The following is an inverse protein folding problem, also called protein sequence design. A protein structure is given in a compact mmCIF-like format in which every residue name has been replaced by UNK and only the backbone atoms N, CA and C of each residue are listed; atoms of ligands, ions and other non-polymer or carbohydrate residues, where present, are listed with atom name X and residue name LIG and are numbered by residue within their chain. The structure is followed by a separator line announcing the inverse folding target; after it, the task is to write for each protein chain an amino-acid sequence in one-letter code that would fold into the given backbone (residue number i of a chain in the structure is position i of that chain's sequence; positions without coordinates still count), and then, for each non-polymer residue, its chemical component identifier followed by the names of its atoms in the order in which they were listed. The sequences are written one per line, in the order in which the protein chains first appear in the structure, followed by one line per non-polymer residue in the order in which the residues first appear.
data_IF_547339210844
#
_entry.id   IF_547339210844
#
_cell.length_a   1.000
_cell.length_b   1.000
_cell.length_c   1.000
_cell.angle_alpha   90.00
_cell.angle_beta   90.00
_cell.angle_gamma   90.00
#
_symmetry.space_group_name_H-M   'P 1'
#
loop_
_entity.id
_entity.type
_entity.pdbx_description
1 polymer ?
#
# COMPACT_ATOMS: atom_id res chain seq x y z
N UNK A 1 -24.73 -19.62 -16.86
CA UNK A 1 -24.44 -17.77 -17.30
C UNK A 1 -23.71 -17.38 -15.70
N UNK A 2 -21.83 -17.37 -15.84
CA UNK A 2 -21.69 -16.15 -14.39
C UNK A 2 -22.17 -14.75 -14.27
N UNK A 3 -22.69 -15.15 -13.25
CA UNK A 3 -23.65 -13.64 -12.66
C UNK A 3 -22.61 -13.53 -12.30
N UNK A 4 -21.46 -12.78 -13.25
CA UNK A 4 -20.56 -11.25 -12.08
C UNK A 4 -21.33 -10.46 -11.49
N UNK A 5 -20.50 -10.89 -10.03
CA UNK A 5 -21.24 -10.17 -9.05
C UNK A 5 -21.07 -8.27 -9.15
N UNK A 6 -22.11 -7.99 -9.58
CA UNK A 6 -21.63 -6.59 -9.79
C UNK A 6 -21.34 -5.70 -8.35
N UNK A 7 -20.01 -4.59 -8.74
CA UNK A 7 -20.04 -4.27 -7.25
C UNK A 7 -20.67 -3.23 -6.97
N UNK A 8 -21.09 -3.11 -5.74
CA UNK A 8 -21.65 -2.54 -4.51
C UNK A 8 -21.91 -0.63 -5.04
N UNK A 9 -20.49 -0.33 -5.48
CA UNK A 9 -20.73 0.91 -6.23
C UNK A 9 -21.09 1.21 -7.30
N UNK A 10 -21.20 0.19 -8.19
CA UNK A 10 -21.78 0.06 -9.57
C UNK A 10 -23.05 0.97 -9.64
N UNK A 11 -23.72 1.00 -10.49
CA UNK A 11 -25.27 1.17 -10.92
C UNK A 11 -26.23 0.43 -10.77
N UNK A 12 -26.83 0.25 -9.38
CA UNK A 12 -27.94 -0.51 -8.99
C UNK A 12 -29.07 -1.08 -9.60
N UNK A 13 -29.91 -2.06 -9.84
CA UNK A 13 -31.00 -2.80 -10.52
C UNK A 13 -32.01 -1.56 -9.79
N UNK A 14 -32.90 -0.81 -11.19
CA UNK A 14 -33.73 -0.24 -9.92
C UNK A 14 -33.20 1.43 -10.09
N UNK A 15 -31.97 2.04 -10.02
CA UNK A 15 -31.41 3.10 -9.82
C UNK A 15 -30.96 3.51 -11.27
N UNK A 16 -32.23 4.63 -11.70
CA UNK A 16 -32.13 6.04 -12.94
C UNK A 16 -30.28 6.30 -12.53
N UNK A 17 -30.45 6.99 -13.84
CA UNK A 17 -29.17 7.35 -14.54
C UNK A 17 -28.55 8.53 -13.64
N UNK A 18 -29.76 9.30 -13.32
CA UNK A 18 -29.72 10.84 -12.47
C UNK A 18 -29.50 10.78 -11.07
N UNK A 19 -30.05 9.51 -10.06
CA UNK A 19 -29.43 8.51 -8.88
C UNK A 19 -28.54 8.41 -9.15
N UNK A 20 -27.80 8.09 -9.88
CA UNK A 20 -25.99 7.01 -10.27
C UNK A 20 -25.82 8.28 -9.97
N UNK A 21 -25.71 9.13 -10.91
CA UNK A 21 -24.66 10.37 -11.11
C UNK A 21 -24.75 10.78 -10.03
N UNK A 22 -25.85 11.36 -8.94
CA UNK A 22 -25.66 11.97 -7.72
C UNK A 22 -25.39 11.20 -7.03
N UNK A 23 -25.15 9.74 -6.73
CA UNK A 23 -24.21 9.02 -5.96
C UNK A 23 -22.90 9.28 -6.65
N UNK A 24 -22.69 9.01 -7.96
CA UNK A 24 -20.93 9.20 -8.25
C UNK A 24 -20.20 11.07 -7.43
N UNK A 25 -21.61 12.13 -7.27
CA UNK A 25 -21.23 12.98 -7.05
C UNK A 25 -21.07 12.94 -5.36
N UNK A 26 -22.06 12.18 -4.66
CA UNK A 26 -21.87 11.72 -3.32
C UNK A 26 -20.55 11.17 -3.33
N UNK A 27 -19.56 10.41 -3.87
CA UNK A 27 -18.94 9.48 -3.55
C UNK A 27 -17.30 10.76 -3.62
N UNK A 28 -17.83 11.68 -3.99
CA UNK A 28 -16.68 12.65 -4.19
C UNK A 28 -16.72 13.61 -2.86
N UNK A 29 -17.92 13.90 -2.66
CA UNK A 29 -18.03 14.78 -1.44
C UNK A 29 -18.54 14.34 0.12
N UNK A 30 -18.96 13.13 0.15
CA UNK A 30 -19.77 12.70 1.33
C UNK A 30 -20.95 13.37 1.47
N UNK A 31 -21.39 14.44 0.81
CA UNK A 31 -22.09 15.43 1.81
C UNK A 31 -23.74 15.62 0.65
N UNK A 32 -24.52 15.34 1.32
CA UNK A 32 -26.18 15.16 0.26
C UNK A 32 -26.24 16.38 0.04
N UNK A 33 -25.64 17.83 1.03
CA UNK A 33 -26.13 19.16 1.18
C UNK A 33 -25.17 19.22 -0.50
N UNK A 34 -24.10 19.15 -0.35
CA UNK A 34 -23.39 19.75 -2.01
C UNK A 34 -23.57 18.51 -3.20
N UNK A 35 -23.97 17.57 -3.09
CA UNK A 35 -24.73 17.13 -4.11
C UNK A 35 -25.72 17.47 -4.45
N UNK A 36 -26.27 17.30 -3.86
CA UNK A 36 -27.64 18.42 -3.75
C UNK A 36 -27.49 19.13 -4.65
N UNK A 37 -26.69 20.68 -4.38
CA UNK A 37 -26.28 22.03 -4.89
C UNK A 37 -25.56 21.45 -6.96
N UNK A 38 -24.58 20.81 -6.63
CA UNK A 38 -24.21 20.24 -7.63
C UNK A 38 -24.38 19.54 -8.60
N UNK A 39 -25.44 18.58 -8.70
CA UNK A 39 -26.82 17.95 -9.31
C UNK A 39 -27.78 19.11 -10.10
N UNK A 40 -27.93 19.64 -9.01
CA UNK A 40 -29.41 20.27 -9.31
C UNK A 40 -30.63 20.00 -8.77
N UNK A 41 -30.43 19.08 -7.88
CA UNK A 41 -31.79 17.72 -7.68
C UNK A 41 -32.43 18.50 -6.11
N UNK A 42 -33.33 18.59 -5.83
CA UNK A 42 -34.10 18.78 -4.53
C UNK A 42 -33.08 17.95 -3.37
N UNK A 43 -32.56 18.35 -2.38
CA UNK A 43 -32.18 17.77 -1.44
C UNK A 43 -33.16 16.57 -0.75
N UNK A 44 -34.32 16.99 -0.66
CA UNK A 44 -35.03 15.58 -0.43
C UNK A 44 -35.07 14.46 -1.42
N UNK A 45 -35.35 14.57 -2.15
CA UNK A 45 -34.92 13.58 -3.37
C UNK A 45 -33.19 13.32 -3.46
N UNK A 46 -32.54 13.94 -3.42
CA UNK A 46 -30.61 13.67 -3.09
C UNK A 46 -30.88 12.28 -1.72
N UNK A 47 -31.71 12.70 -0.66
CA UNK A 47 -31.32 12.26 0.24
C UNK A 47 -32.25 10.82 0.63
N UNK A 48 -33.71 10.82 -0.44
CA UNK A 48 -34.35 10.01 -0.70
C UNK A 48 -33.57 8.68 -1.46
N UNK A 49 -33.22 9.09 -3.02
CA UNK A 49 -32.20 8.23 -3.22
C UNK A 49 -31.01 7.58 -2.24
N UNK A 50 -30.89 8.79 -1.51
CA UNK A 50 -29.63 7.87 -1.03
C UNK A 50 -29.91 6.43 0.32
N UNK A 51 -30.68 7.00 0.84
CA UNK A 51 -31.55 5.88 1.93
C UNK A 51 -31.68 4.42 1.06
N UNK A 52 -32.60 4.69 -0.29
CA UNK A 52 -32.97 3.47 -0.98
C UNK A 52 -31.95 2.59 -1.74
N UNK A 53 -30.92 3.43 -2.07
CA UNK A 53 -30.27 2.87 -2.79
C UNK A 53 -28.77 2.93 -1.77
N UNK A 54 -28.92 2.64 -0.57
CA UNK A 54 -27.96 2.73 0.50
C UNK A 54 -26.56 3.28 0.09
N UNK A 55 -26.44 5.01 -0.26
CA UNK A 55 -25.08 5.25 -0.60
C UNK A 55 -24.33 5.39 0.29
N UNK A 56 -24.54 5.64 1.47
CA UNK A 56 -23.40 5.00 2.42
C UNK A 56 -22.61 3.93 2.87
N UNK A 57 -23.35 2.64 2.63
CA UNK A 57 -22.65 1.86 2.49
C UNK A 57 -21.83 1.23 1.24
N UNK A 58 -22.68 1.64 0.21
CA UNK A 58 -21.32 1.83 -0.84
C UNK A 58 -20.35 2.41 -1.20
N UNK A 59 -20.11 3.56 -0.46
CA UNK A 59 -19.29 4.53 -0.43
C UNK A 59 -18.51 3.93 0.72
N UNK A 60 -18.68 3.72 1.91
CA UNK A 60 -18.02 2.45 2.39
C UNK A 60 -17.03 1.68 1.60
N UNK A 61 -17.68 0.53 0.56
CA UNK A 61 -17.30 -0.07 0.50
C UNK A 61 -16.12 0.48 -0.98
N UNK A 62 -16.46 1.46 -1.33
CA UNK A 62 -15.71 2.14 -2.32
C UNK A 62 -14.13 2.58 -1.60
N UNK A 63 -14.54 3.42 -0.86
CA UNK A 63 -13.65 3.80 0.12
C UNK A 63 -12.41 2.58 0.51
N UNK A 64 -13.53 1.39 0.88
CA UNK A 64 -12.22 0.19 1.29
C UNK A 64 -11.24 -0.21 0.07
N UNK A 65 -12.13 -0.71 -1.26
CA UNK A 65 -11.72 -1.05 -2.20
C UNK A 65 -10.44 0.21 -2.71
N UNK A 66 -10.41 1.27 -2.51
CA UNK A 66 -9.88 2.23 -3.50
C UNK A 66 -8.52 2.40 -2.09
N UNK A 67 -8.56 1.92 -1.23
CA UNK A 67 -7.76 1.71 0.17
C UNK A 67 -6.46 0.70 0.04
N UNK A 68 -7.38 -0.62 -0.39
CA UNK A 68 -6.74 -1.45 -1.12
C UNK A 68 -6.00 -1.70 -2.41
N UNK A 69 -6.55 -1.27 -3.35
CA UNK A 69 -5.37 -0.24 -4.39
C UNK A 69 -4.13 0.21 -4.00
N UNK A 70 -4.59 1.64 -3.61
CA UNK A 70 -3.33 2.13 -3.04
C UNK A 70 -2.50 1.34 -2.36
N UNK A 71 -2.88 0.94 -1.51
CA UNK A 71 -1.55 0.00 -0.81
C UNK A 71 -0.92 -1.45 -1.68
N UNK A 72 -2.12 -1.88 -2.76
CA UNK A 72 -1.16 -2.84 -3.84
C UNK A 72 -0.41 -1.96 -4.60
N UNK A 73 -0.54 -0.67 -5.15
CA UNK A 73 -0.03 -0.06 -5.78
C UNK A 73 1.03 0.29 -5.23
N UNK A 74 1.12 1.27 -4.18
CA UNK A 74 2.18 1.44 -2.86
C UNK A 74 3.58 0.50 -2.66
N UNK A 75 2.83 -0.59 -2.46
CA UNK A 75 3.59 -1.87 -2.59
C UNK A 75 4.68 -2.47 -3.56
N UNK A 76 3.76 -2.51 -5.14
CA UNK A 76 4.40 -2.47 -6.26
C UNK A 76 5.24 -1.74 -6.92
N UNK A 77 4.93 -0.30 -6.13
CA UNK A 77 6.78 0.63 -6.30
C UNK A 77 7.36 0.27 -5.52
N UNK A 78 7.04 0.03 -4.36
CA UNK A 78 8.47 -0.44 -3.25
C UNK A 78 8.85 -1.74 -3.44
N UNK A 79 8.29 -2.89 -4.44
CA UNK A 79 8.90 -3.57 -4.99
C UNK A 79 9.70 -3.69 -5.89
N UNK A 80 9.15 -2.22 -6.89
CA UNK A 80 10.64 -2.18 -8.08
C UNK A 80 11.90 -1.07 -7.80
N UNK A 81 11.23 0.06 -6.70
CA UNK A 81 12.37 0.51 -6.64
C UNK A 81 13.46 0.22 -5.47
N UNK A 82 13.29 -0.82 -4.62
CA UNK A 82 13.97 -0.79 -3.24
C UNK A 82 15.22 -2.06 -3.88
N UNK A 83 14.70 -2.89 -4.87
CA UNK A 83 15.91 -3.54 -5.21
C UNK A 83 17.43 -3.22 -6.07
N UNK A 84 16.71 -1.93 -6.59
CA UNK A 84 17.92 -0.81 -7.09
C UNK A 84 18.57 -0.20 -6.51
N UNK A 85 17.97 0.40 -5.48
CA UNK A 85 18.34 1.27 -4.21
C UNK A 85 19.64 0.52 -3.56
N UNK A 86 19.25 -1.11 -3.12
CA UNK A 86 19.60 -2.17 -2.77
C UNK A 86 21.05 -2.57 -3.69
N UNK A 87 20.91 -2.92 -4.83
CA UNK A 87 21.67 -3.11 -5.60
C UNK A 87 23.13 -1.78 -5.86
N UNK A 88 22.58 -0.55 -5.92
CA UNK A 88 23.89 0.25 -5.34
C UNK A 88 24.19 0.57 -4.57
N UNK A 89 23.52 0.25 -3.13
CA UNK A 89 24.44 0.14 -1.95
C UNK A 89 25.18 -0.79 -1.83
N UNK A 90 24.77 -2.01 -2.28
CA UNK A 90 25.57 -3.31 -2.19
C UNK A 90 27.25 -3.21 -3.46
N UNK A 91 26.91 -1.73 -3.97
CA UNK A 91 27.88 -2.14 -5.18
C UNK A 91 28.85 -0.43 -4.02
N UNK A 92 28.25 0.28 -3.31
CA UNK A 92 29.20 1.37 -2.18
C UNK A 92 29.38 0.81 -1.20
N UNK A 93 29.39 -0.50 -0.95
CA UNK A 93 29.53 -0.85 0.48
C UNK A 93 30.86 -1.96 -0.10
N UNK A 94 30.60 -2.54 -1.34
CA UNK A 94 32.06 -3.74 -1.82
C UNK A 94 33.00 -2.99 -2.03
N UNK A 95 33.04 -1.39 -2.79
CA UNK A 95 33.63 -0.49 -2.92
C UNK A 95 35.08 -0.07 -2.17
N UNK A 96 34.11 -0.39 -0.93
CA UNK A 96 34.71 0.59 0.45
C UNK A 96 34.57 2.21 0.46
N UNK A 97 33.65 2.72 -0.02
CA UNK A 97 33.42 3.73 -0.33
C UNK A 97 32.97 4.40 1.34
N UNK A 98 33.27 5.15 2.12
CA UNK A 98 32.65 5.97 3.11
C UNK A 98 31.66 6.34 3.07
N UNK A 99 29.83 5.61 3.18
CA UNK A 99 28.73 6.20 3.56
C UNK A 99 29.01 6.92 5.13
N UNK A 100 28.29 8.14 5.21
CA UNK A 100 28.63 8.53 6.26
C UNK A 100 27.78 7.67 7.18
N UNK A 101 27.89 7.69 8.51
CA UNK A 101 27.79 6.39 9.62
C UNK A 101 26.02 6.92 9.87
N UNK A 102 25.65 7.96 9.80
CA UNK A 102 24.20 8.51 9.90
C UNK A 102 22.79 8.35 8.15
N UNK A 103 23.88 7.58 7.17
CA UNK A 103 23.62 6.84 6.09
C UNK A 103 23.52 5.47 5.89
N UNK A 104 24.13 5.31 6.55
CA UNK A 104 24.70 3.29 6.65
C UNK A 104 23.72 2.67 7.68
N UNK A 105 23.09 3.60 8.93
CA UNK A 105 22.00 3.45 9.42
C UNK A 105 20.49 2.90 8.90
N UNK A 106 20.35 4.29 7.88
CA UNK A 106 18.93 4.41 7.74
C UNK A 106 18.81 3.80 6.53
N UNK A 107 19.89 3.13 5.63
CA UNK A 107 19.92 2.38 4.76
C UNK A 107 20.00 0.77 5.43
N UNK A 108 20.64 0.35 6.53
CA UNK A 108 20.33 -0.99 7.26
C UNK A 108 18.87 -1.12 7.54
N UNK A 109 17.90 0.07 8.26
CA UNK A 109 16.91 0.23 8.68
C UNK A 109 15.97 -0.25 7.22
N UNK A 110 16.05 0.46 6.23
CA UNK A 110 15.23 0.16 5.18
C UNK A 110 15.16 -1.59 4.54
N UNK A 111 17.16 -1.65 4.68
CA UNK A 111 17.29 -2.90 4.08
C UNK A 111 16.02 -4.14 4.94
N UNK A 112 16.05 -3.85 6.57
CA UNK A 112 15.43 -4.45 7.45
C UNK A 112 14.20 -4.46 7.21
N UNK A 113 13.56 -3.76 7.10
CA UNK A 113 11.75 -3.17 6.62
C UNK A 113 11.21 -3.72 5.83
N UNK A 114 12.32 -4.04 4.58
CA UNK A 114 11.83 -4.79 3.40
C UNK A 114 11.69 -6.20 3.28
N UNK A 115 12.65 -6.34 4.81
CA UNK A 115 13.24 -7.87 4.75
C UNK A 115 11.81 -8.98 5.41
N UNK A 116 11.43 -7.51 6.35
CA UNK A 116 9.82 -8.49 7.12
C UNK A 116 8.75 -7.94 6.68
N UNK A 117 8.55 -7.18 5.67
CA UNK A 117 7.92 -7.05 4.19
C UNK A 117 7.31 -8.32 3.95
N UNK A 118 8.54 -8.30 3.33
CA UNK A 118 8.97 -9.80 2.37
C UNK A 118 9.06 -11.19 2.62
N UNK A 119 9.32 -11.05 3.82
CA UNK A 119 9.15 -12.29 4.79
C UNK A 119 7.84 -12.63 5.66
N UNK A 120 6.69 -11.39 5.80
CA UNK A 120 5.32 -11.52 5.95
C UNK A 120 4.56 -11.75 4.60
N UNK A 121 4.95 -11.97 3.69
CA UNK A 121 4.25 -12.45 3.03
C UNK A 121 4.71 -13.48 2.03
N UNK A 122 6.05 -14.45 2.32
CA UNK A 122 6.48 -15.23 2.21
C UNK A 122 6.05 -16.19 3.08
N UNK A 123 5.83 -15.86 4.66
CA UNK A 123 5.25 -16.61 5.50
C UNK A 123 4.07 -17.08 5.06
N UNK A 124 2.81 -16.00 4.47
CA UNK A 124 1.64 -16.13 4.20
C UNK A 124 1.54 -17.20 2.86
N UNK A 125 2.40 -16.88 2.13
CA UNK A 125 1.85 -18.10 1.21
C UNK A 125 2.82 -19.51 1.11
N UNK A 126 3.75 -19.65 2.45
CA UNK A 126 4.87 -20.82 2.80
C UNK A 126 4.33 -21.87 3.60
N UNK A 127 2.40 -22.21 2.90
CA UNK A 127 1.88 -23.42 3.23
C UNK A 127 2.59 -24.55 1.73
N UNK A 128 3.64 -24.18 0.78
CA UNK A 128 4.02 -24.67 0.18
C UNK A 128 5.49 -23.87 -0.47
N UNK A 129 6.16 -25.08 -0.34
CA UNK A 129 7.75 -24.48 -0.93
C UNK A 129 8.57 -23.38 -1.01
N UNK A 130 9.99 -24.04 -1.09
CA UNK A 130 11.43 -23.33 -0.42
C UNK A 130 11.78 -22.14 -0.31
N UNK A 131 12.51 -21.58 0.10
CA UNK A 131 12.89 -20.61 0.82
C UNK A 131 13.38 -19.98 -0.87
N UNK A 132 13.33 -18.96 -1.54
CA UNK A 132 14.08 -18.65 -2.74
C UNK A 132 15.09 -18.34 -2.32
N UNK A 133 16.24 -18.12 -3.51
CA UNK A 133 17.72 -17.21 -3.92
C UNK A 133 18.01 -16.01 -3.11
N UNK A 134 16.46 -15.23 -3.54
CA UNK A 134 16.67 -13.98 -3.15
C UNK A 134 16.48 -13.72 -1.23
N UNK A 135 15.41 -14.42 -0.94
CA UNK A 135 15.68 -14.72 0.65
C UNK A 135 17.24 -15.05 1.42
N UNK A 136 17.61 -16.18 0.45
CA UNK A 136 19.21 -16.26 1.10
C UNK A 136 20.05 -15.29 1.28
N UNK A 137 19.81 -14.30 -0.26
CA UNK A 137 20.81 -13.18 -0.24
C UNK A 137 20.39 -12.09 0.84
N UNK A 138 18.95 -12.03 1.47
CA UNK A 138 18.61 -11.06 2.28
C UNK A 138 19.20 -10.99 4.01
N UNK A 139 19.26 -12.42 3.75
CA UNK A 139 19.87 -13.14 5.53
C UNK A 139 21.37 -12.91 5.21
N UNK A 140 22.11 -12.71 3.94
CA UNK A 140 23.36 -12.42 4.72
C UNK A 140 23.57 -11.16 4.28
N UNK A 141 22.53 -10.15 3.83
CA UNK A 141 22.75 -8.70 3.82
C UNK A 141 22.63 -8.57 5.05
N UNK A 142 21.59 -9.19 5.73
CA UNK A 142 21.42 -8.82 7.64
C UNK A 142 22.55 -9.04 8.36
N UNK A 143 23.11 -9.78 7.71
CA UNK A 143 24.51 -10.69 8.71
C UNK A 143 25.46 -9.74 8.53
N UNK A 144 25.75 -8.91 6.99
CA UNK A 144 27.18 -7.98 7.02
C UNK A 144 26.41 -6.49 7.74
N UNK A 145 25.37 -6.20 7.74
CA UNK A 145 24.81 -5.18 8.15
C UNK A 145 24.86 -5.04 9.80
N UNK A 146 24.55 -6.23 10.47
CA UNK A 146 24.45 -6.34 11.91
C UNK A 146 26.26 -6.62 12.08
N UNK A 147 27.10 -7.04 11.50
CA UNK A 147 28.67 -7.19 11.78
C UNK A 147 29.51 -5.76 11.75
N UNK A 148 28.97 -4.82 10.49
CA UNK A 148 29.43 -3.21 10.70
C UNK A 148 28.83 -2.48 11.92
N UNK A 149 27.64 -2.76 12.36
CA UNK A 149 26.83 -2.21 13.65
C UNK A 149 27.67 -2.58 14.95
N UNK A 150 28.37 -3.68 15.04
CA UNK A 150 28.76 -4.26 15.80
C UNK A 150 30.55 -3.95 15.97
N UNK A 151 31.34 -3.49 14.82
CA UNK A 151 32.55 -2.77 14.81
C UNK A 151 32.09 -1.49 14.81
N UNK A 152 31.78 -0.87 14.68
CA UNK A 152 31.27 0.54 14.37
C UNK A 152 31.20 0.95 16.24
N UNK A 153 29.88 -0.22 17.16
CA UNK A 153 30.09 0.22 18.57
C UNK A 153 31.23 -0.32 19.13
N UNK A 154 32.22 -0.77 18.75
CA UNK A 154 33.37 -2.13 19.41
C UNK A 154 34.53 -0.22 18.95
N UNK A 155 34.61 0.63 18.04
CA UNK A 155 35.44 1.68 18.16
C UNK A 155 34.98 2.94 18.84
N UNK A 156 33.76 3.04 19.42
CA UNK A 156 33.13 3.83 20.24
C UNK A 156 33.49 3.83 22.10
N UNK A 157 34.24 2.69 22.28
CA UNK A 157 34.17 2.04 23.27
C UNK A 157 35.43 2.06 24.02
N UNK A 158 36.64 2.67 23.01
CA UNK A 158 37.79 2.55 23.47
C UNK A 158 38.45 3.93 23.93
N UNK A 159 37.81 4.43 25.00
CA UNK A 159 38.41 5.50 25.76
C UNK A 159 38.67 5.16 27.22
#
# INVERSE_FOLDING_TARGET
MHNAVRKEWERQAGETARAFQAFLCYLETRSHKLTAQLTGHPLSRVYHWSTKHKWQARACAYDAYTFEQQRAESNRILHQAVPLALQRLIHLLERGDDLPPQLQVKVADCILRYSWLKGAETAQEAGKEALDPFTANLLQIQQLALEHLRTAKATEGVE
#
